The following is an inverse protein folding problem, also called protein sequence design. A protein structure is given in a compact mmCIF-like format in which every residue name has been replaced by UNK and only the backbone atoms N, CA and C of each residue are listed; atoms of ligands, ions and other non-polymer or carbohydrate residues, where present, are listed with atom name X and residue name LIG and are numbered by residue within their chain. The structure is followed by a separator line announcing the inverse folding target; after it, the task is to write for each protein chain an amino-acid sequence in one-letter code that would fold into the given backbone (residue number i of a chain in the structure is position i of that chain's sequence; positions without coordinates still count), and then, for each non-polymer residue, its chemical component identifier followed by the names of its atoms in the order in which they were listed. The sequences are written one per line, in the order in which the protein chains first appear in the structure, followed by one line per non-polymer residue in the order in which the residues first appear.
data_IF_547235011427
#
_entry.id   IF_547235011427
#
_cell.length_a   1.000
_cell.length_b   1.000
_cell.length_c   1.000
_cell.angle_alpha   90.00
_cell.angle_beta   90.00
_cell.angle_gamma   90.00
#
_symmetry.space_group_name_H-M   'P 1'
#
loop_
_entity.id
_entity.type
_entity.pdbx_description
1 polymer ?
#
# COMPACT_ATOMS: atom_id res chain seq x y z
N UNK A 1 60.29 22.02 -44.61
CA UNK A 1 59.74 22.11 -43.21
C UNK A 1 58.92 21.00 -43.17
N UNK A 2 59.25 20.28 -41.87
CA UNK A 2 58.66 19.20 -41.82
C UNK A 2 57.25 18.94 -41.23
N UNK A 3 56.29 18.37 -41.76
CA UNK A 3 55.16 18.17 -41.20
C UNK A 3 55.16 16.98 -40.71
N UNK A 4 55.30 16.94 -39.27
CA UNK A 4 54.64 15.82 -38.59
C UNK A 4 53.34 15.77 -38.10
N UNK A 5 53.02 14.19 -38.36
CA UNK A 5 51.69 13.46 -38.16
C UNK A 5 51.64 13.01 -36.46
N UNK A 6 51.40 13.22 -36.10
CA UNK A 6 50.97 13.00 -34.65
C UNK A 6 49.62 11.83 -34.61
N UNK A 7 50.08 10.52 -34.85
CA UNK A 7 49.26 9.15 -34.11
C UNK A 7 49.19 9.19 -32.35
N UNK A 8 47.85 9.37 -31.97
CA UNK A 8 46.98 9.54 -30.95
C UNK A 8 47.10 7.96 -30.80
N UNK A 9 47.94 7.31 -30.25
CA UNK A 9 47.47 5.51 -29.36
C UNK A 9 46.54 6.05 -28.45
N UNK A 10 45.35 5.87 -28.54
CA UNK A 10 44.32 5.40 -27.07
C UNK A 10 44.62 4.69 -26.81
N UNK A 11 45.19 4.22 -25.56
CA UNK A 11 45.70 3.47 -24.54
C UNK A 11 44.09 2.48 -23.92
N UNK A 12 43.78 1.36 -24.37
CA UNK A 12 42.88 1.25 -23.67
C UNK A 12 43.26 0.24 -22.20
N UNK A 13 43.13 0.95 -21.65
CA UNK A 13 43.48 0.14 -20.32
C UNK A 13 41.92 -0.58 -20.03
N UNK A 14 42.30 -1.69 -19.86
CA UNK A 14 41.87 -2.72 -19.30
C UNK A 14 41.09 -2.55 -18.08
N UNK A 15 39.85 -1.98 -17.88
CA UNK A 15 39.37 -1.55 -16.57
C UNK A 15 39.35 -2.48 -15.92
N UNK A 16 40.00 -2.62 -14.53
CA UNK A 16 39.73 -3.48 -13.05
C UNK A 16 38.75 -3.63 -12.98
N UNK A 17 38.72 -5.46 -12.91
CA UNK A 17 36.52 -5.42 -12.76
C UNK A 17 36.80 -4.92 -11.56
N UNK A 18 35.72 -4.42 -10.95
CA UNK A 18 34.85 -3.91 -10.38
C UNK A 18 34.59 -4.92 -9.16
N UNK A 19 35.17 -4.61 -7.77
CA UNK A 19 34.63 -5.49 -6.73
C UNK A 19 33.12 -6.17 -6.89
N UNK A 20 32.98 -7.64 -6.50
CA UNK A 20 31.74 -7.48 -6.37
C UNK A 20 31.50 -7.63 -4.76
N UNK A 21 30.38 -7.26 -4.50
CA UNK A 21 29.77 -7.08 -2.82
C UNK A 21 28.42 -8.02 -2.73
N UNK A 22 28.61 -8.93 -1.63
CA UNK A 22 27.34 -9.90 -1.33
C UNK A 22 25.96 -8.71 -1.46
N UNK A 23 25.98 -7.54 -0.33
CA UNK A 23 24.48 -7.01 -0.44
C UNK A 23 23.82 -6.35 -1.95
N UNK A 24 25.16 -5.66 -2.44
CA UNK A 24 24.76 -4.93 -3.66
C UNK A 24 24.66 -5.46 -5.05
N UNK A 25 25.65 -6.61 -5.02
CA UNK A 25 25.72 -7.22 -6.04
C UNK A 25 25.44 -8.71 -6.61
N UNK A 26 25.22 -9.17 -5.71
CA UNK A 26 24.91 -10.74 -5.02
C UNK A 26 23.60 -10.86 -4.89
N UNK A 27 23.13 -10.57 -3.81
CA UNK A 27 21.60 -10.75 -3.08
C UNK A 27 20.09 -10.14 -3.65
N UNK A 28 20.68 -8.88 -4.67
CA UNK A 28 19.36 -8.71 -5.53
C UNK A 28 19.64 -9.31 -6.79
N UNK A 29 20.51 -9.89 -7.10
CA UNK A 29 20.11 -11.74 -8.04
C UNK A 29 19.29 -12.75 -7.81
N UNK A 30 19.21 -12.99 -6.35
CA UNK A 30 18.43 -13.67 -5.48
C UNK A 30 17.11 -13.99 -6.49
N UNK A 31 16.60 -12.43 -6.06
CA UNK A 31 15.90 -11.44 -6.14
C UNK A 31 14.71 -11.58 -7.81
N UNK A 32 15.86 -11.37 -8.62
CA UNK A 32 16.01 -11.41 -10.07
C UNK A 32 15.47 -12.50 -10.48
N UNK A 33 16.35 -13.90 -10.14
CA UNK A 33 16.05 -15.33 -10.22
C UNK A 33 14.82 -15.61 -9.40
N UNK A 34 14.27 -15.16 -8.80
CA UNK A 34 13.03 -15.77 -8.03
C UNK A 34 13.52 -16.67 -6.98
N UNK A 35 14.85 -16.81 -6.38
CA UNK A 35 14.70 -17.69 -5.44
C UNK A 35 14.73 -17.52 -3.99
N UNK A 36 14.14 -16.06 -3.59
CA UNK A 36 14.10 -15.34 -2.22
C UNK A 36 12.98 -15.35 -2.63
N UNK A 37 11.89 -15.54 -3.22
CA UNK A 37 10.03 -15.44 -3.54
C UNK A 37 9.56 -16.33 -2.58
N UNK A 38 8.11 -15.44 -2.26
CA UNK A 38 7.14 -16.69 -1.14
C UNK A 38 6.82 -18.34 -1.63
N UNK A 39 7.14 -18.10 -3.03
CA UNK A 39 7.31 -19.56 -3.55
C UNK A 39 8.01 -20.33 -3.36
N UNK A 40 9.07 -19.76 -2.64
CA UNK A 40 10.70 -21.05 -3.07
C UNK A 40 11.26 -20.67 -1.44
N UNK A 41 12.87 -20.49 -1.74
CA UNK A 41 13.64 -19.75 -0.34
C UNK A 41 12.87 -18.49 0.61
N UNK A 42 12.41 -17.56 -0.20
CA UNK A 42 11.62 -16.50 0.74
C UNK A 42 10.55 -16.46 1.67
N UNK A 43 9.65 -18.27 1.66
CA UNK A 43 8.78 -18.49 2.18
C UNK A 43 8.75 -18.97 3.74
N UNK A 44 7.57 -18.49 4.50
CA UNK A 44 7.82 -18.40 6.14
C UNK A 44 8.84 -19.99 6.74
N UNK A 45 9.63 -20.08 6.90
CA UNK A 45 10.49 -21.09 7.29
C UNK A 45 11.49 -21.80 6.27
N UNK A 46 11.59 -21.26 4.83
CA UNK A 46 12.20 -21.79 4.05
C UNK A 46 11.76 -22.63 3.43
N UNK A 47 12.57 -23.60 2.53
CA UNK A 47 12.88 -24.53 1.94
C UNK A 47 13.66 -25.79 2.10
N UNK A 48 13.60 -26.97 2.09
CA UNK A 48 14.71 -27.93 2.83
C UNK A 48 15.36 -27.75 3.55
N UNK A 49 15.52 -26.48 4.17
CA UNK A 49 16.12 -26.29 5.42
C UNK A 49 17.39 -25.35 4.96
N UNK A 50 17.15 -25.05 3.59
CA UNK A 50 17.59 -23.35 3.05
C UNK A 50 16.39 -22.08 3.14
N UNK A 51 16.46 -21.10 3.88
CA UNK A 51 15.62 -19.69 4.19
C UNK A 51 16.48 -18.90 3.36
N UNK A 52 15.88 -18.06 2.81
CA UNK A 52 16.38 -16.50 2.75
C UNK A 52 15.06 -15.78 2.80
N UNK A 53 15.68 -14.47 3.28
CA UNK A 53 15.05 -13.09 3.50
C UNK A 53 14.28 -13.04 2.58
N UNK A 54 12.21 -12.66 2.31
CA UNK A 54 11.16 -12.52 1.55
C UNK A 54 12.21 -11.14 0.31
N UNK A 55 12.72 -11.58 -1.28
CA UNK A 55 12.82 -10.21 -1.89
C UNK A 55 14.10 -9.78 -1.24
N UNK A 56 15.05 -10.08 -0.19
CA UNK A 56 16.12 -9.72 -0.26
C UNK A 56 16.43 -8.70 0.79
N UNK A 57 14.98 -8.62 1.67
CA UNK A 57 15.14 -7.64 2.26
C UNK A 57 16.25 -7.23 3.80
N UNK A 58 16.70 -8.67 4.20
CA UNK A 58 17.96 -9.38 5.01
C UNK A 58 19.29 -9.87 4.71
N UNK A 59 20.14 -8.82 3.80
CA UNK A 59 20.91 -9.29 2.77
C UNK A 59 21.85 -9.72 4.03
N UNK A 60 22.27 -9.35 4.76
CA UNK A 60 23.43 -10.43 6.34
C UNK A 60 22.67 -11.45 6.47
N UNK A 61 21.40 -11.82 6.74
CA UNK A 61 20.53 -13.02 6.96
C UNK A 61 20.78 -14.18 5.82
N UNK A 62 20.66 -13.84 4.98
CA UNK A 62 21.04 -14.23 3.58
C UNK A 62 22.40 -14.74 3.17
N UNK A 63 23.23 -13.98 3.25
CA UNK A 63 25.10 -14.35 3.47
C UNK A 63 24.77 -15.64 4.35
N UNK A 64 24.77 -15.52 5.45
CA UNK A 64 24.44 -16.52 6.86
C UNK A 64 23.79 -17.79 5.80
N UNK A 65 22.87 -17.78 5.79
CA UNK A 65 21.90 -18.67 5.18
C UNK A 65 22.74 -19.79 3.97
N UNK A 66 23.78 -18.84 3.32
CA UNK A 66 24.42 -19.10 1.74
C UNK A 66 25.57 -19.47 2.66
N UNK A 67 26.60 -19.05 3.46
CA UNK A 67 27.87 -19.24 3.60
C UNK A 67 28.00 -20.09 5.29
N UNK A 68 27.69 -19.87 5.99
CA UNK A 68 27.84 -20.52 7.06
C UNK A 68 26.40 -21.64 7.60
N UNK A 69 25.39 -21.83 7.51
CA UNK A 69 24.58 -22.75 7.77
C UNK A 69 24.60 -24.09 6.71
N UNK A 70 24.11 -25.16 7.14
CA UNK A 70 24.54 -26.46 6.94
C UNK A 70 25.90 -27.08 6.81
N UNK A 71 26.69 -25.93 7.39
CA UNK A 71 28.21 -26.18 7.28
C UNK A 71 28.85 -25.61 6.49
N UNK A 72 28.49 -24.94 5.97
CA UNK A 72 28.98 -24.22 4.52
C UNK A 72 29.06 -25.21 2.97
N UNK A 73 28.08 -26.11 3.02
CA UNK A 73 28.28 -27.08 2.17
C UNK A 73 27.68 -26.69 0.84
N UNK A 74 27.06 -25.26 0.69
CA UNK A 74 26.06 -24.98 -0.36
C UNK A 74 27.25 -23.58 -1.23
N UNK A 75 28.74 -23.32 -0.79
CA UNK A 75 29.47 -23.27 -1.33
C UNK A 75 30.94 -24.15 -1.47
N UNK A 76 31.21 -24.24 -2.59
CA UNK A 76 32.79 -25.16 -2.79
C UNK A 76 33.55 -23.69 -3.29
N UNK A 77 34.71 -22.61 -2.25
CA UNK A 77 35.57 -21.98 -2.66
C UNK A 77 36.56 -22.50 -3.18
N UNK A 78 37.33 -23.90 -3.13
CA UNK A 78 38.32 -24.92 -3.94
C UNK A 78 37.86 -24.97 -5.27
N UNK A 79 36.49 -25.27 -5.24
CA UNK A 79 35.79 -25.44 -6.60
C UNK A 79 34.69 -24.14 -7.13
N UNK A 80 34.51 -23.18 -7.51
CA UNK A 80 33.69 -22.46 -7.33
C UNK A 80 32.49 -22.97 -7.83
N UNK A 81 32.53 -23.16 -9.23
CA UNK A 81 32.05 -23.63 -10.67
C UNK A 81 30.77 -24.93 -9.97
N UNK A 82 31.72 -25.84 -8.80
CA UNK A 82 31.04 -26.95 -8.18
C UNK A 82 29.94 -26.69 -6.68
N UNK A 83 29.97 -25.24 -6.45
CA UNK A 83 28.97 -24.90 -5.51
C UNK A 83 27.86 -25.45 -5.80
N UNK A 84 27.25 -25.76 -4.56
CA UNK A 84 25.69 -26.96 -4.73
C UNK A 84 25.05 -25.48 -5.25
N UNK A 85 24.79 -24.06 -4.44
CA UNK A 85 24.60 -23.01 -5.00
C UNK A 85 24.22 -22.56 -6.73
N UNK A 86 25.42 -22.72 -6.99
CA UNK A 86 25.69 -22.66 -8.57
C UNK A 86 24.67 -23.77 -9.42
N UNK A 87 25.31 -24.94 -8.73
CA UNK A 87 24.84 -26.24 -9.44
C UNK A 87 23.32 -26.57 -9.62
N UNK A 88 22.59 -26.11 -8.60
CA UNK A 88 21.26 -25.99 -8.27
C UNK A 88 20.66 -24.76 -8.91
N UNK A 89 21.11 -23.91 -8.97
CA UNK A 89 20.91 -22.82 -9.49
C UNK A 89 20.47 -22.39 -11.08
N UNK A 90 21.85 -23.39 -11.99
CA UNK A 90 21.82 -24.06 -13.23
C UNK A 90 21.09 -24.79 -13.89
N UNK A 91 20.67 -25.29 -12.47
CA UNK A 91 20.21 -26.94 -13.20
C UNK A 91 20.71 -27.95 -13.49
N UNK A 92 22.25 -27.77 -13.35
CA UNK A 92 23.01 -28.84 -13.22
C UNK A 92 23.26 -30.24 -12.71
N UNK A 93 22.53 -29.46 -11.56
CA UNK A 93 21.83 -30.82 -10.30
C UNK A 93 20.50 -30.12 -10.19
N UNK A 94 19.89 -31.62 -10.07
CA UNK A 94 18.30 -31.21 -10.08
C UNK A 94 18.12 -30.75 -8.35
N UNK A 95 16.85 -30.12 -8.90
CA UNK A 95 16.58 -28.39 -8.00
C UNK A 95 15.17 -28.55 -8.08
N UNK A 96 14.34 -29.11 -7.12
CA UNK A 96 12.66 -28.53 -7.43
C UNK A 96 12.35 -27.32 -7.81
N UNK A 97 12.97 -26.10 -7.50
CA UNK A 97 12.64 -24.59 -8.19
C UNK A 97 13.08 -24.54 -9.74
N UNK A 98 13.58 -25.97 -10.46
CA UNK A 98 14.00 -26.05 -11.40
C UNK A 98 15.17 -24.84 -12.13
N UNK A 99 15.26 -24.80 -13.52
CA UNK A 99 16.80 -24.07 -13.56
C UNK A 99 16.01 -22.30 -13.51
N UNK A 100 16.48 -21.84 -12.72
CA UNK A 100 17.29 -20.67 -12.30
C UNK A 100 17.92 -19.35 -13.21
N UNK A 101 19.05 -20.38 -13.12
CA UNK A 101 20.48 -19.28 -14.13
C UNK A 101 21.09 -20.15 -14.99
N UNK A 102 21.78 -19.51 -16.13
CA UNK A 102 22.44 -19.83 -16.85
C UNK A 102 23.86 -20.11 -16.87
N UNK A 103 24.16 -20.49 -16.75
CA UNK A 103 25.97 -20.96 -16.74
C UNK A 103 26.80 -20.32 -17.89
N UNK A 104 27.54 -19.15 -17.61
CA UNK A 104 28.28 -18.29 -18.23
C UNK A 104 27.22 -17.16 -18.49
N UNK A 105 26.08 -16.68 -17.92
CA UNK A 105 25.56 -15.34 -18.20
C UNK A 105 25.99 -14.32 -17.17
N UNK A 106 25.76 -13.40 -17.77
CA UNK A 106 26.95 -12.11 -16.44
C UNK A 106 25.99 -12.48 -14.84
N UNK A 107 24.59 -12.96 -14.92
CA UNK A 107 24.58 -13.14 -13.40
C UNK A 107 25.55 -14.24 -12.62
N UNK A 108 25.60 -15.17 -13.63
CA UNK A 108 26.18 -16.17 -13.33
C UNK A 108 27.79 -16.08 -12.72
N UNK A 109 28.24 -14.97 -13.56
CA UNK A 109 29.63 -14.91 -13.03
C UNK A 109 29.42 -14.04 -12.57
N UNK A 110 28.60 -13.45 -11.91
CA UNK A 110 28.47 -12.31 -10.69
C UNK A 110 28.65 -12.89 -9.48
N UNK A 111 27.96 -14.27 -9.38
CA UNK A 111 27.89 -15.22 -8.17
C UNK A 111 29.11 -15.46 -8.22
N UNK A 112 29.61 -16.30 -8.81
CA UNK A 112 31.09 -16.88 -9.68
C UNK A 112 32.33 -16.12 -8.91
N UNK A 113 32.29 -15.31 -9.26
CA UNK A 113 33.30 -14.25 -8.96
C UNK A 113 33.25 -13.65 -7.44
N UNK A 114 31.84 -13.59 -6.64
CA UNK A 114 31.61 -13.77 -5.44
C UNK A 114 32.34 -14.82 -4.47
N UNK A 115 32.05 -15.57 -5.07
CA UNK A 115 32.89 -16.98 -4.49
C UNK A 115 34.01 -16.86 -4.70
N UNK A 116 34.95 -17.12 -6.07
CA UNK A 116 36.15 -16.87 -5.89
C UNK A 116 37.19 -15.85 -5.30
N UNK A 117 36.14 -14.86 -4.74
CA UNK A 117 36.78 -13.69 -4.15
C UNK A 117 36.40 -13.57 -2.85
N UNK A 118 36.39 -15.50 -2.29
CA UNK A 118 36.15 -16.17 -0.94
C UNK A 118 34.87 -15.59 -0.08
N UNK A 119 34.16 -15.45 -1.21
CA UNK A 119 32.50 -15.53 -0.29
C UNK A 119 32.46 -14.44 0.74
N UNK A 120 33.26 -13.05 1.51
CA UNK A 120 33.76 -12.22 2.05
C UNK A 120 32.05 -11.82 2.34
N UNK A 121 31.92 -11.54 3.82
CA UNK A 121 30.72 -10.93 4.48
C UNK A 121 31.17 -9.20 3.93
N UNK A 122 29.83 -8.96 4.16
CA UNK A 122 29.36 -7.21 4.36
C UNK A 122 30.17 -6.39 5.36
N UNK A 123 31.01 -5.91 5.03
CA UNK A 123 32.09 -4.76 5.39
C UNK A 123 31.62 -3.02 5.83
N UNK A 124 31.32 -3.02 6.77
CA UNK A 124 31.20 -1.32 7.30
C UNK A 124 31.68 -0.38 6.12
N UNK A 125 32.43 -0.75 5.44
CA UNK A 125 33.58 0.02 4.36
C UNK A 125 32.71 -0.43 3.04
N UNK A 126 31.75 -1.15 2.84
CA UNK A 126 31.01 -1.41 1.52
C UNK A 126 29.49 -0.64 1.22
N UNK A 127 30.03 -0.38 -0.19
CA UNK A 127 28.93 0.40 -0.82
C UNK A 127 27.37 0.20 -0.11
N UNK A 128 26.09 0.79 0.42
CA UNK A 128 25.33 0.38 0.61
C UNK A 128 24.12 1.43 -0.73
N UNK A 129 23.17 0.75 -1.03
CA UNK A 129 22.67 1.12 -2.00
C UNK A 129 21.44 2.10 -1.26
N UNK A 130 21.77 3.37 -1.60
CA UNK A 130 20.68 4.50 -0.73
C UNK A 130 19.56 4.39 -1.71
N UNK A 131 19.23 4.54 -2.92
CA UNK A 131 18.07 4.64 -3.92
C UNK A 131 18.25 3.74 -5.03
N UNK A 132 17.11 3.73 -5.90
CA UNK A 132 17.15 3.65 -7.30
C UNK A 132 16.33 4.89 -7.81
N UNK A 133 16.86 4.92 -9.18
CA UNK A 133 15.65 5.75 -10.30
C UNK A 133 15.67 5.24 -11.55
N UNK A 134 14.59 5.28 -11.94
CA UNK A 134 14.18 5.18 -13.31
C UNK A 134 14.05 6.59 -14.24
N UNK A 135 14.63 6.23 -15.29
CA UNK A 135 14.76 6.91 -16.66
C UNK A 135 14.28 6.79 -18.17
N UNK A 136 13.15 7.02 -18.61
CA UNK A 136 11.87 8.03 -18.12
C UNK A 136 11.55 7.31 -16.82
N UNK A 137 11.17 8.64 -15.93
CA UNK A 137 10.12 8.15 -15.18
C UNK A 137 8.56 8.19 -15.09
N UNK A 138 8.08 9.07 -16.52
CA UNK A 138 7.21 8.68 -17.29
C UNK A 138 7.69 8.38 -18.58
N UNK A 139 6.27 7.96 -19.32
CA UNK A 139 6.43 8.01 -20.89
C UNK A 139 4.76 7.82 -21.36
N UNK A 140 4.26 8.52 -22.98
CA UNK A 140 3.20 8.08 -23.42
C UNK A 140 3.76 7.63 -24.43
N UNK A 141 2.74 6.82 -25.00
CA UNK A 141 3.03 5.74 -25.92
C UNK A 141 1.51 6.01 -27.11
N UNK A 142 1.68 6.11 -28.03
CA UNK A 142 1.55 6.57 -29.73
C UNK A 142 1.40 5.45 -30.53
N UNK A 143 -0.03 5.50 -31.35
CA UNK A 143 -0.32 4.22 -32.38
C UNK A 143 1.51 3.89 -32.96
N UNK A 144 2.46 5.02 -33.24
CA UNK A 144 3.63 5.02 -33.82
C UNK A 144 4.90 4.76 -33.19
N UNK A 145 5.21 5.02 -31.54
CA UNK A 145 6.06 4.74 -30.73
C UNK A 145 5.31 3.79 -29.62
N UNK A 146 5.34 2.56 -29.34
CA UNK A 146 4.99 1.64 -28.57
C UNK A 146 6.05 0.81 -28.11
N UNK A 147 7.50 1.43 -27.64
CA UNK A 147 8.25 1.05 -27.33
C UNK A 147 9.01 1.99 -26.31
N UNK A 148 9.64 1.77 -24.93
CA UNK A 148 10.21 2.92 -24.33
C UNK A 148 11.60 1.78 -23.68
N UNK A 149 12.37 2.07 -23.88
CA UNK A 149 13.22 1.74 -22.70
C UNK A 149 13.32 2.45 -21.88
N UNK A 150 13.57 1.67 -20.66
CA UNK A 150 14.02 2.06 -19.46
C UNK A 150 15.59 2.02 -19.01
N UNK A 151 15.83 3.14 -18.24
CA UNK A 151 17.13 3.12 -17.49
C UNK A 151 17.30 3.09 -16.40
N UNK A 152 17.66 1.88 -15.30
CA UNK A 152 17.73 2.07 -13.53
C UNK A 152 19.02 2.05 -13.60
N UNK A 153 19.14 3.27 -12.46
CA UNK A 153 20.18 3.38 -11.81
C UNK A 153 20.10 3.14 -10.49
N UNK A 154 20.94 2.60 -9.92
CA UNK A 154 21.40 2.23 -8.41
C UNK A 154 22.32 3.83 -7.90
N UNK A 155 21.99 4.26 -6.67
CA UNK A 155 22.93 4.95 -6.24
C UNK A 155 23.68 4.82 -4.79
N UNK A 156 24.86 4.87 -4.54
CA UNK A 156 25.34 4.26 -3.35
C UNK A 156 25.79 5.11 -2.57
N UNK A 157 26.14 4.87 -0.76
CA UNK A 157 26.61 5.54 -0.03
C UNK A 157 27.73 6.41 -0.59
N UNK A 158 28.73 5.81 -1.60
CA UNK A 158 30.31 6.41 -1.82
C UNK A 158 29.79 7.55 -2.61
N UNK A 159 28.71 7.74 -2.96
CA UNK A 159 28.17 8.81 -3.96
C UNK A 159 28.00 8.40 -5.57
N UNK A 160 28.50 6.65 -5.67
CA UNK A 160 29.04 6.53 -7.15
C UNK A 160 27.84 5.77 -7.18
N UNK A 161 27.26 6.15 -8.69
CA UNK A 161 26.25 5.46 -9.38
C UNK A 161 25.89 4.11 -10.74
N UNK A 162 25.30 3.52 -10.46
CA UNK A 162 25.38 2.14 -11.37
C UNK A 162 24.28 1.90 -12.23
N UNK A 163 24.37 1.73 -13.07
CA UNK A 163 23.36 1.31 -14.40
C UNK A 163 23.19 -0.42 -13.75
N UNK A 164 22.18 -0.64 -13.45
CA UNK A 164 21.42 -1.48 -13.07
C UNK A 164 20.35 -2.23 -13.83
N UNK A 165 19.81 -2.16 -14.84
CA UNK A 165 18.73 -1.95 -15.80
C UNK A 165 18.63 -3.49 -15.91
N UNK A 166 19.74 -4.18 -16.45
CA UNK A 166 19.74 -5.37 -16.09
C UNK A 166 19.48 -6.54 -15.39
N UNK A 167 19.78 -6.35 -14.41
CA UNK A 167 19.62 -6.52 -13.00
C UNK A 167 18.32 -6.33 -12.09
N UNK A 168 17.68 -5.19 -12.16
CA UNK A 168 16.05 -5.11 -11.89
C UNK A 168 15.46 -6.13 -12.53
N UNK A 169 13.95 -5.92 -11.36
CA UNK A 169 13.08 -6.57 -11.63
C UNK A 169 11.58 -5.89 -12.36
N UNK A 170 10.89 -6.26 -12.93
CA UNK A 170 9.66 -5.25 -13.23
C UNK A 170 8.83 -5.90 -13.37
N UNK A 171 7.53 -5.06 -13.21
CA UNK A 171 6.33 -5.77 -12.92
C UNK A 171 5.10 -4.77 -12.87
N UNK A 172 4.53 -5.09 -14.37
CA UNK A 172 3.07 -4.20 -14.83
C UNK A 172 1.88 -4.37 -14.38
N UNK A 173 1.20 -3.63 -13.71
CA UNK A 173 0.11 -3.66 -12.98
C UNK A 173 -0.97 -3.81 -13.86
N UNK A 174 -0.99 -3.28 -15.22
CA UNK A 174 -1.51 -3.76 -16.29
C UNK A 174 -0.98 -4.28 -17.71
N UNK A 175 -0.58 -5.28 -17.75
CA UNK A 175 -0.18 -6.23 -18.75
C UNK A 175 -0.94 -5.99 -20.16
N UNK A 176 -2.60 -6.25 -19.72
CA UNK A 176 -3.42 -5.94 -21.01
C UNK A 176 -2.42 -4.38 -21.81
N UNK A 177 -2.94 -3.22 -21.01
CA UNK A 177 -2.31 -2.46 -21.49
C UNK A 177 -0.74 -2.25 -22.23
N UNK A 178 0.00 -2.49 -20.98
CA UNK A 178 1.56 -2.33 -21.44
C UNK A 178 2.01 -3.61 -20.56
N UNK A 179 3.58 -4.11 -21.07
CA UNK A 179 4.16 -5.21 -20.78
C UNK A 179 5.60 -4.75 -20.51
N UNK A 180 6.46 -5.73 -19.82
CA UNK A 180 7.59 -5.21 -19.55
C UNK A 180 8.38 -6.02 -19.67
N UNK A 181 9.76 -6.25 -20.18
CA UNK A 181 10.46 -7.77 -20.47
C UNK A 181 11.61 -7.42 -19.12
N UNK A 182 12.83 -8.15 -19.48
CA UNK A 182 13.67 -8.42 -18.08
C UNK A 182 14.96 -7.40 -18.76
N UNK A 183 14.99 -6.90 -19.81
CA UNK A 183 15.63 -6.10 -20.14
C UNK A 183 15.13 -4.36 -19.93
N UNK A 184 14.58 -4.37 -19.66
CA UNK A 184 13.64 -3.06 -18.95
C UNK A 184 13.43 -2.27 -20.31
N UNK A 185 12.69 -2.81 -21.16
CA UNK A 185 11.96 -2.42 -22.49
C UNK A 185 10.08 -2.72 -22.09
N UNK A 186 9.76 -1.18 -21.81
CA UNK A 186 8.30 -1.22 -22.18
C UNK A 186 7.46 -1.60 -23.46
N UNK A 187 6.57 -2.18 -23.79
CA UNK A 187 5.92 -2.35 -25.10
C UNK A 187 4.12 -2.13 -25.09
N UNK A 188 3.83 -1.30 -25.05
CA UNK A 188 2.09 -1.18 -25.22
C UNK A 188 1.88 -1.71 -26.01
N UNK A 189 0.46 -2.30 -25.47
CA UNK A 189 -0.65 -2.75 -26.70
C UNK A 189 -1.66 -2.33 -26.82
N UNK A 190 -2.72 -2.74 -27.53
CA UNK A 190 -3.95 -1.88 -28.00
C UNK A 190 -4.71 -1.15 -26.75
N UNK A 191 -4.77 -1.58 -26.07
CA UNK A 191 -5.65 -1.11 -25.19
C UNK A 191 -5.33 0.51 -24.67
N UNK A 192 -5.98 1.15 -24.41
CA UNK A 192 -5.66 3.18 -23.60
C UNK A 192 -6.26 2.48 -22.42
N UNK A 193 -4.90 3.45 -21.57
CA UNK A 193 -5.19 3.97 -20.46
C UNK A 193 -3.84 3.88 -19.70
N UNK A 194 -4.31 4.50 -17.82
CA UNK A 194 -2.41 4.54 -17.23
C UNK A 194 -2.32 2.94 -16.58
N UNK A 195 -1.03 3.26 -17.02
CA UNK A 195 -0.15 1.94 -16.01
C UNK A 195 1.15 2.34 -15.47
N UNK A 196 1.48 1.46 -14.52
CA UNK A 196 2.80 1.72 -13.75
C UNK A 196 3.43 0.33 -14.24
N UNK A 197 4.56 0.82 -14.21
CA UNK A 197 5.66 -0.20 -13.86
C UNK A 197 6.27 -0.08 -12.58
N UNK A 198 6.24 -1.09 -11.75
CA UNK A 198 7.26 -1.13 -10.83
C UNK A 198 8.57 -1.17 -11.01
N UNK A 199 9.23 -1.02 -10.75
CA UNK A 199 11.01 -1.70 -10.96
C UNK A 199 11.37 -1.76 -9.55
N UNK A 200 12.37 -2.90 -9.71
CA UNK A 200 12.77 -3.19 -8.24
C UNK A 200 14.42 -3.54 -8.36
N UNK A 201 15.12 -3.33 -7.41
CA UNK A 201 16.94 -3.54 -6.92
C UNK A 201 16.96 -3.39 -5.75
N UNK A 202 17.18 -4.70 -5.36
CA UNK A 202 17.42 -5.42 -3.89
C UNK A 202 16.02 -4.89 -3.11
N UNK A 203 16.33 -3.97 -2.01
CA UNK A 203 15.25 -3.78 -1.35
C UNK A 203 14.64 -2.11 -1.52
N UNK A 204 15.31 -1.73 -2.47
CA UNK A 204 14.85 -0.31 -3.45
C UNK A 204 13.52 -1.15 -4.33
N UNK A 205 12.75 0.39 -4.59
CA UNK A 205 11.91 0.65 -5.76
C UNK A 205 11.72 1.65 -5.95
N UNK A 206 10.85 1.75 -7.77
CA UNK A 206 10.74 2.88 -8.01
C UNK A 206 9.74 2.94 -9.10
N UNK A 207 9.04 3.62 -9.41
CA UNK A 207 8.10 3.62 -10.35
C UNK A 207 7.98 4.37 -11.82
N UNK A 208 7.90 3.67 -13.34
CA UNK A 208 7.39 4.15 -14.03
C UNK A 208 5.92 4.47 -14.26
N UNK A 209 5.70 5.29 -14.69
CA UNK A 209 4.19 5.57 -15.21
C UNK A 209 4.07 5.84 -16.25
N UNK A 210 3.28 4.95 -17.01
CA UNK A 210 2.53 5.10 -18.95
C UNK A 210 1.24 5.71 -18.74
N UNK A 211 1.32 5.88 -20.16
CA UNK A 211 0.09 6.30 -20.53
C UNK A 211 -0.34 5.74 -22.23
N UNK A 212 -0.71 5.20 -22.32
CA UNK A 212 -1.52 4.81 -23.59
C UNK A 212 -2.84 5.63 -23.90
N UNK A 213 -2.87 6.72 -24.55
CA UNK A 213 -3.88 7.94 -24.94
C UNK A 213 -5.48 6.61 -25.83
N UNK A 214 -6.23 7.29 -25.10
CA UNK A 214 -7.54 7.25 -26.35
C UNK A 214 -6.81 7.80 -27.31
N UNK A 215 -7.38 7.50 -28.46
CA UNK A 215 -7.46 7.92 -29.51
C UNK A 215 -8.90 8.21 -30.36
N UNK A 216 -9.68 9.43 -30.33
CA UNK A 216 -10.90 9.74 -31.13
C UNK A 216 -10.74 10.02 -32.17
N UNK A 217 -11.56 8.90 -33.01
CA UNK A 217 -11.71 8.64 -34.37
C UNK A 217 -12.73 9.75 -34.85
N UNK A 218 -13.60 10.52 -33.97
CA UNK A 218 -14.30 11.94 -34.51
C UNK A 218 -14.11 12.85 -33.23
N UNK A 219 -13.60 14.07 -34.13
CA UNK A 219 -13.89 15.65 -33.12
C UNK A 219 -15.07 15.66 -32.84
N UNK A 220 -15.68 15.34 -31.12
CA UNK A 220 -16.87 15.19 -30.57
C UNK A 220 -17.27 16.52 -30.54
N UNK A 221 -18.76 16.63 -31.40
CA UNK A 221 -19.89 17.94 -31.12
C UNK A 221 -20.07 17.86 -29.41
N UNK A 222 -19.35 18.78 -29.18
CA UNK A 222 -19.55 19.15 -27.07
C UNK A 222 -18.50 19.12 -26.51
N UNK A 223 -17.90 20.72 -26.66
CA UNK A 223 -17.18 21.63 -25.54
C UNK A 223 -15.73 21.32 -25.75
N UNK A 224 -14.65 21.97 -26.04
CA UNK A 224 -13.77 22.25 -26.25
C UNK A 224 -13.07 21.83 -24.75
N UNK A 225 -12.43 21.27 -24.63
CA UNK A 225 -10.80 21.07 -23.23
C UNK A 225 -10.88 22.95 -22.51
N UNK A 226 -10.58 23.61 -23.47
CA UNK A 226 -10.51 25.23 -23.12
C UNK A 226 -12.06 25.82 -22.31
N UNK A 227 -12.76 24.96 -22.98
CA UNK A 227 -14.65 25.81 -22.49
C UNK A 227 -14.14 25.20 -20.72
N UNK A 228 -13.81 23.75 -20.42
CA UNK A 228 -13.97 23.09 -19.59
C UNK A 228 -12.62 23.79 -18.79
N UNK A 229 -11.45 24.39 -19.19
CA UNK A 229 -10.38 24.85 -18.14
C UNK A 229 -11.34 25.91 -17.49
N UNK A 230 -11.50 27.09 -18.68
CA UNK A 230 -11.93 28.00 -18.37
C UNK A 230 -12.89 28.37 -17.10
N UNK A 231 -14.43 27.10 -17.33
CA UNK A 231 -15.34 26.98 -16.59
C UNK A 231 -14.97 26.54 -14.93
N UNK A 232 -13.80 25.60 -14.59
CA UNK A 232 -13.70 25.05 -13.85
C UNK A 232 -12.03 25.71 -13.26
N UNK A 233 -11.97 26.40 -13.49
CA UNK A 233 -10.22 27.22 -13.38
C UNK A 233 -10.30 27.94 -11.96
N UNK A 234 -11.29 27.92 -11.16
CA UNK A 234 -10.89 28.15 -10.01
C UNK A 234 -10.97 26.63 -8.72
N UNK A 235 -10.71 25.22 -9.10
CA UNK A 235 -11.18 24.34 -8.25
C UNK A 235 -10.05 23.43 -8.98
N UNK A 236 -9.52 23.29 -7.40
CA UNK A 236 -8.16 22.43 -7.60
C UNK A 236 -8.00 20.54 -7.97
N UNK A 237 -9.04 20.52 -7.73
CA UNK A 237 -9.58 19.08 -7.84
C UNK A 237 -9.92 19.19 -9.30
N UNK A 238 -10.81 20.20 -10.20
CA UNK A 238 -11.20 19.66 -11.57
C UNK A 238 -9.68 19.89 -12.31
N UNK A 239 -8.62 20.96 -11.82
CA UNK A 239 -7.86 21.10 -12.86
C UNK A 239 -6.90 19.80 -13.09
N UNK A 240 -6.47 18.98 -11.83
CA UNK A 240 -5.97 17.40 -11.68
C UNK A 240 -6.73 17.31 -12.43
N UNK A 241 -8.24 16.85 -12.44
CA UNK A 241 -8.92 15.85 -13.20
C UNK A 241 -8.82 16.13 -15.14
N UNK A 242 -8.94 17.52 -15.35
CA UNK A 242 -8.46 17.49 -16.63
C UNK A 242 -7.24 17.19 -16.95
N UNK A 243 -6.50 17.74 -16.01
CA UNK A 243 -4.50 17.29 -16.62
C UNK A 243 -4.56 15.93 -16.37
N UNK A 244 -5.30 15.11 -16.26
CA UNK A 244 -5.06 13.84 -16.37
C UNK A 244 -6.57 13.20 -17.73
N UNK A 245 -7.08 13.96 -17.57
CA UNK A 245 -8.07 13.57 -18.94
C UNK A 245 -7.52 13.71 -20.11
N UNK A 246 -6.59 15.07 -20.50
CA UNK A 246 -5.79 15.46 -21.14
C UNK A 246 -4.54 14.67 -21.70
N UNK A 247 -3.96 13.71 -20.28
CA UNK A 247 -2.99 12.74 -20.63
C UNK A 247 -3.38 11.67 -21.32
N UNK A 248 -4.58 11.30 -21.18
CA UNK A 248 -5.29 10.00 -21.33
C UNK A 248 -6.26 10.35 -22.67
N UNK A 249 -6.36 11.18 -22.79
CA UNK A 249 -6.90 11.62 -24.39
C UNK A 249 -8.33 11.41 -24.08
N UNK A 250 -9.00 12.01 -23.07
CA UNK A 250 -10.16 11.90 -22.90
C UNK A 250 -10.79 13.31 -22.82
N UNK A 251 -11.97 13.28 -23.62
CA UNK A 251 -12.88 14.57 -23.67
C UNK A 251 -14.20 14.05 -22.32
N UNK A 252 -13.79 15.46 -21.79
CA UNK A 252 -15.12 15.28 -20.26
C UNK A 252 -16.20 15.09 -21.38
N UNK A 253 -17.59 14.68 -20.28
CA UNK A 253 -18.49 14.56 -20.80
C UNK A 253 -19.62 15.74 -20.91
N UNK A 254 -20.05 16.20 -21.49
CA UNK A 254 -21.17 17.24 -21.34
C UNK A 254 -21.78 17.55 -20.56
N UNK A 255 -22.23 18.86 -19.76
CA UNK A 255 -23.13 18.84 -18.61
C UNK A 255 -24.36 18.42 -18.61
N UNK A 256 -24.78 17.57 -17.41
CA UNK A 256 -25.76 17.13 -17.18
C UNK A 256 -26.75 17.90 -17.50
N UNK A 257 -28.22 17.19 -17.90
CA UNK A 257 -29.19 18.30 -17.68
C UNK A 257 -29.76 18.92 -16.60
N UNK A 258 -30.77 19.14 -16.26
CA UNK A 258 -31.08 19.49 -14.03
C UNK A 258 -31.75 18.71 -14.20
N UNK A 259 -32.45 17.67 -14.51
CA UNK A 259 -33.39 16.75 -14.09
C UNK A 259 -32.25 15.40 -13.46
N UNK A 260 -31.25 14.97 -14.24
CA UNK A 260 -30.09 14.34 -14.25
C UNK A 260 -28.76 15.10 -12.99
N UNK A 261 -29.03 16.28 -12.99
CA UNK A 261 -28.19 17.14 -11.85
C UNK A 261 -28.55 16.61 -11.06
N UNK A 262 -30.13 17.07 -10.41
CA UNK A 262 -30.76 16.92 -9.02
C UNK A 262 -30.86 15.72 -8.94
N UNK A 263 -31.13 14.42 -9.83
CA UNK A 263 -31.01 13.18 -9.20
C UNK A 263 -29.78 12.93 -8.66
N UNK A 264 -28.83 12.69 -9.54
CA UNK A 264 -27.67 12.04 -9.03
C UNK A 264 -27.10 13.24 -7.92
N UNK A 265 -27.02 14.18 -7.66
CA UNK A 265 -26.87 15.43 -5.93
C UNK A 265 -27.19 14.82 -5.66
N UNK A 266 -28.73 14.89 -4.88
CA UNK A 266 -29.42 13.74 -3.96
C UNK A 266 -29.23 12.39 -3.69
N UNK A 267 -28.99 12.02 -4.70
CA UNK A 267 -28.26 10.05 -4.57
C UNK A 267 -26.96 10.23 -3.93
N UNK A 268 -26.07 11.03 -4.21
CA UNK A 268 -24.74 10.94 -3.91
C UNK A 268 -24.68 12.00 -2.43
N UNK A 269 -25.38 12.39 -1.92
CA UNK A 269 -25.28 13.29 -1.13
C UNK A 269 -25.85 12.94 0.54
N UNK A 270 -27.20 12.26 -0.27
CA UNK A 270 -28.45 12.03 0.92
C UNK A 270 -28.62 10.55 0.53
N UNK A 271 -28.30 10.04 -0.10
CA UNK A 271 -28.37 8.65 -0.57
C UNK A 271 -29.92 8.36 -1.11
N UNK A 272 -30.93 9.22 -0.95
CA UNK A 272 -32.58 9.42 -1.55
C UNK A 272 -33.01 10.28 -2.90
N UNK A 273 -33.80 9.87 -3.41
CA UNK A 273 -34.62 10.78 -4.18
C UNK A 273 -34.87 11.85 -3.98
N UNK A 274 -34.83 12.99 -4.80
CA UNK A 274 -35.78 14.44 -4.93
C UNK A 274 -36.74 13.63 -4.80
N UNK A 275 -37.57 15.19 -4.30
CA UNK A 275 -39.35 14.21 -4.30
C UNK A 275 -39.75 15.12 -6.46
N UNK A 276 -40.59 14.66 -7.08
CA UNK A 276 -41.11 15.81 -7.74
C UNK A 276 -41.33 17.09 -7.48
N UNK A 277 -41.92 17.07 -6.55
CA UNK A 277 -41.91 18.88 -6.97
C UNK A 277 -40.41 19.55 -6.10
N UNK A 278 -39.78 18.89 -5.78
CA UNK A 278 -38.21 19.27 -5.69
C UNK A 278 -37.74 19.21 -6.83
N UNK A 279 -37.89 18.51 -7.84
CA UNK A 279 -37.60 18.31 -9.45
C UNK A 279 -37.85 19.54 -10.33
N UNK A 280 -39.56 19.63 -10.51
CA UNK A 280 -40.04 21.03 -10.57
C UNK A 280 -39.52 22.07 -10.33
N UNK A 281 -39.14 22.48 -8.95
CA UNK A 281 -38.87 23.34 -8.66
C UNK A 281 -37.07 24.06 -9.34
N UNK A 282 -36.32 22.79 -9.56
CA UNK A 282 -34.85 22.97 -9.34
C UNK A 282 -34.99 23.27 -10.56
N UNK A 283 -35.62 22.83 -11.75
CA UNK A 283 -35.64 23.05 -13.39
C UNK A 283 -36.04 23.81 -13.62
N UNK A 284 -37.12 24.41 -13.02
CA UNK A 284 -37.78 25.91 -12.93
C UNK A 284 -36.79 27.13 -12.52
N UNK A 285 -36.21 26.93 -11.70
CA UNK A 285 -34.82 27.85 -11.30
C UNK A 285 -33.75 28.30 -12.72
N UNK A 286 -34.16 29.50 -12.64
CA UNK A 286 -33.34 30.13 -13.89
C UNK A 286 -31.49 30.26 -13.39
N UNK A 287 -31.77 30.84 -12.59
CA UNK A 287 -29.85 31.50 -11.44
C UNK A 287 -28.92 30.68 -12.34
N UNK A 288 -28.26 31.50 -12.17
CA UNK A 288 -26.81 30.64 -12.86
C UNK A 288 -25.98 30.18 -11.53
N UNK A 289 -25.93 30.51 -10.16
CA UNK A 289 -25.87 29.66 -9.24
C UNK A 289 -26.95 28.30 -8.40
N UNK A 290 -27.52 28.24 -9.20
CA UNK A 290 -28.57 27.24 -8.35
C UNK A 290 -28.39 25.91 -8.50
N UNK A 291 -27.18 25.25 -9.09
CA UNK A 291 -26.13 23.50 -8.77
C UNK A 291 -25.24 23.99 -7.50
N UNK A 292 -25.01 25.30 -6.92
CA UNK A 292 -23.85 25.46 -5.97
C UNK A 292 -25.60 25.38 -4.63
N UNK A 293 -26.53 26.32 -4.92
CA UNK A 293 -27.62 26.17 -3.81
C UNK A 293 -27.97 25.20 -3.56
N UNK A 294 -28.41 24.76 -4.62
CA UNK A 294 -28.58 22.50 -4.59
C UNK A 294 -28.41 22.34 -3.58
N UNK A 295 -26.33 22.25 -4.21
CA UNK A 295 -25.92 21.49 -3.00
C UNK A 295 -25.71 21.81 -1.47
N UNK A 296 -25.89 23.41 -0.82
CA UNK A 296 -26.02 24.02 0.08
C UNK A 296 -27.22 22.85 0.81
N UNK A 297 -28.18 23.62 -0.11
CA UNK A 297 -29.55 23.16 0.47
C UNK A 297 -29.63 21.17 0.95
N UNK A 298 -29.11 20.31 0.37
CA UNK A 298 -28.47 18.82 0.11
C UNK A 298 -27.53 18.51 1.22
N UNK A 299 -26.68 19.19 1.06
CA UNK A 299 -25.29 19.26 2.93
C UNK A 299 -26.37 19.78 4.26
N UNK A 300 -27.37 20.46 4.19
CA UNK A 300 -27.65 21.17 5.63
C UNK A 300 -28.86 19.88 5.59
N UNK A 301 -29.38 18.86 5.04
CA UNK A 301 -30.06 17.81 5.62
C UNK A 301 -29.99 16.63 6.16
N UNK A 302 -31.05 16.28 7.11
CA UNK A 302 -30.11 15.15 8.05
C UNK A 302 -30.38 14.06 6.88
N UNK A 303 -30.37 13.75 6.34
CA UNK A 303 -30.55 12.44 5.21
C UNK A 303 -28.90 12.68 4.76
N UNK A 304 -28.00 13.82 4.60
CA UNK A 304 -26.28 13.62 4.11
C UNK A 304 -26.26 13.17 5.17
N UNK A 305 -26.21 13.88 6.41
CA UNK A 305 -25.30 13.52 7.69
C UNK A 305 -25.66 11.82 8.06
N UNK A 306 -26.93 11.51 8.00
CA UNK A 306 -27.07 9.83 8.45
C UNK A 306 -26.61 9.24 7.29
N UNK A 307 -26.46 9.61 5.98
CA UNK A 307 -26.06 8.70 5.08
C UNK A 307 -24.41 8.34 5.05
N UNK A 308 -24.12 9.26 5.21
CA UNK A 308 -22.71 9.74 5.91
C UNK A 308 -22.00 9.21 6.79
N UNK A 309 -22.45 9.27 7.90
CA UNK A 309 -22.52 8.34 8.81
C UNK A 309 -22.15 6.91 8.93
N UNK A 310 -23.44 6.24 8.00
CA UNK A 310 -22.83 5.62 7.32
C UNK A 310 -22.45 4.44 6.98
N UNK A 311 -21.59 5.24 5.68
CA UNK A 311 -20.05 5.12 5.26
C UNK A 311 -19.15 5.24 6.24
N UNK A 312 -18.63 5.97 7.17
CA UNK A 312 -18.04 6.52 8.15
C UNK A 312 -18.37 4.85 9.32
N UNK A 313 -19.40 4.44 9.39
CA UNK A 313 -19.46 3.18 10.08
C UNK A 313 -19.36 1.95 9.75
N UNK A 314 -18.99 1.75 8.33
CA UNK A 314 -18.68 0.58 7.79
C UNK A 314 -16.79 0.73 7.67
N UNK A 315 -16.24 2.11 7.38
CA UNK A 315 -14.75 2.32 7.12
C UNK A 315 -14.38 2.06 8.54
N UNK A 316 -15.05 2.92 9.82
CA UNK A 316 -14.56 2.55 11.77
C UNK A 316 -15.27 1.17 11.93
N UNK A 317 -15.63 0.56 11.13
CA UNK A 317 -16.49 -1.20 11.56
C UNK A 317 -17.14 -1.16 13.11
N UNK A 318 -18.10 0.10 13.14
CA UNK A 318 -18.85 0.43 14.02
C UNK A 318 -20.25 -0.95 14.19
N UNK A 319 -19.16 -2.11 14.65
CA UNK A 319 -20.32 -3.48 14.71
C UNK A 319 -19.41 -4.43 15.70
N UNK A 320 -20.03 -5.06 15.83
CA UNK A 320 -19.78 -6.10 16.86
C UNK A 320 -19.00 -7.55 16.68
N UNK A 321 -18.39 -8.49 17.08
CA UNK A 321 -17.48 -9.85 16.18
C UNK A 321 -18.81 -10.44 16.04
N UNK A 322 -18.75 -10.56 15.01
CA UNK A 322 -20.22 -11.52 14.81
C UNK A 322 -21.19 -10.22 14.44
N UNK A 323 -22.59 -10.93 13.70
CA UNK A 323 -23.79 -9.82 14.04
C UNK A 323 -24.26 -9.67 15.63
N UNK A 324 -23.78 -7.64 15.20
CA UNK A 324 -24.09 -7.11 16.42
C UNK A 324 -25.03 -8.03 17.35
N UNK A 325 -24.70 -8.26 18.75
CA UNK A 325 -25.04 -9.41 19.97
C UNK A 325 -25.73 -7.48 20.55
N UNK A 326 -26.98 -8.40 21.47
CA UNK A 326 -27.58 -7.35 21.92
C UNK A 326 -27.20 -6.35 22.86
N UNK A 327 -26.07 -6.97 23.64
CA UNK A 327 -25.24 -6.71 24.65
C UNK A 327 -24.35 -5.40 24.23
N UNK A 328 -24.30 -5.09 22.74
CA UNK A 328 -22.84 -4.58 21.95
C UNK A 328 -23.83 -3.36 21.42
N UNK A 329 -25.03 -3.28 20.98
CA UNK A 329 -26.16 -2.75 20.38
C UNK A 329 -25.87 -1.12 20.89
N UNK A 330 -26.03 -1.07 22.13
CA UNK A 330 -26.03 0.57 22.82
C UNK A 330 -24.81 0.92 22.40
N UNK A 331 -23.62 0.41 22.50
CA UNK A 331 -22.43 1.26 22.33
C UNK A 331 -22.28 1.48 21.05
N UNK A 332 -22.62 0.53 19.46
CA UNK A 332 -22.38 1.05 18.79
C UNK A 332 -22.98 1.84 18.06
N UNK A 333 -24.72 2.10 18.93
CA UNK A 333 -25.86 3.04 18.19
C UNK A 333 -25.18 4.38 18.42
N UNK A 334 -24.77 4.83 19.95
CA UNK A 334 -24.27 5.73 20.46
C UNK A 334 -22.82 6.22 19.37
N UNK A 335 -21.92 5.38 19.12
CA UNK A 335 -21.26 5.62 18.50
C UNK A 335 -21.72 6.07 16.71
N UNK A 336 -22.23 5.39 16.01
CA UNK A 336 -23.05 5.40 15.08
C UNK A 336 -23.60 7.51 14.89
N UNK A 337 -24.51 7.75 15.90
CA UNK A 337 -24.57 8.80 16.93
C UNK A 337 -24.01 9.89 16.58
N UNK A 338 -22.82 9.14 17.46
CA UNK A 338 -21.88 10.48 17.15
C UNK A 338 -20.96 11.08 16.11
N UNK A 339 -20.94 9.62 15.05
CA UNK A 339 -20.58 10.20 14.08
C UNK A 339 -21.47 10.94 13.10
N UNK A 340 -22.62 10.37 13.74
CA UNK A 340 -23.65 11.49 12.51
C UNK A 340 -23.90 13.05 12.90
N UNK A 341 -23.10 13.19 13.86
CA UNK A 341 -23.81 14.47 14.68
C UNK A 341 -22.73 15.34 14.37
N UNK A 342 -21.34 14.48 14.37
CA UNK A 342 -20.11 15.75 13.79
C UNK A 342 -19.43 15.47 12.44
N UNK A 343 -20.85 14.82 11.66
CA UNK A 343 -20.98 15.25 10.17
C UNK A 343 -21.67 16.09 10.28
N UNK A 344 -23.16 16.27 10.79
CA UNK A 344 -24.26 17.08 10.67
C UNK A 344 -23.72 18.36 10.96
N UNK A 345 -22.46 18.79 12.10
CA UNK A 345 -22.22 20.04 12.72
C UNK A 345 -21.27 20.13 11.46
N UNK A 346 -20.76 19.79 10.53
CA UNK A 346 -19.33 19.79 9.83
C UNK A 346 -18.01 19.61 10.66
N UNK A 347 -18.00 18.65 11.54
CA UNK A 347 -16.42 18.83 12.47
C UNK A 347 -15.28 18.79 11.53
N UNK A 348 -14.49 19.69 11.46
CA UNK A 348 -13.64 19.34 11.05
C UNK A 348 -12.61 18.15 10.70
N UNK A 349 -12.17 17.82 9.81
CA UNK A 349 -11.40 16.36 9.36
C UNK A 349 -10.85 16.35 10.60
N UNK A 350 -9.44 16.74 11.08
CA UNK A 350 -8.26 16.17 12.02
C UNK A 350 -8.69 16.83 13.25
N UNK A 351 -10.03 17.16 13.71
CA UNK A 351 -10.67 16.78 14.86
C UNK A 351 -11.34 16.01 14.87
N UNK A 352 -11.99 15.35 13.85
CA UNK A 352 -12.92 14.04 13.58
C UNK A 352 -11.87 13.04 14.09
N UNK A 353 -10.44 13.00 13.25
CA UNK A 353 -9.77 12.02 13.29
C UNK A 353 -9.11 12.28 14.68
N UNK A 354 -8.62 13.19 15.61
CA UNK A 354 -8.31 13.18 16.58
C UNK A 354 -8.76 13.04 17.78
N UNK A 355 -10.38 13.14 17.64
CA UNK A 355 -11.69 12.65 18.80
C UNK A 355 -11.49 11.42 18.62
N UNK A 356 -11.38 10.42 17.97
CA UNK A 356 -11.27 9.16 18.01
C UNK A 356 -10.42 8.74 18.16
N UNK A 357 -9.13 8.96 17.57
CA UNK A 357 -7.18 8.42 18.06
C UNK A 357 -7.38 8.61 19.43
N UNK A 358 -7.86 9.86 19.95
CA UNK A 358 -7.37 10.02 21.51
C UNK A 358 -8.70 10.02 22.29
N UNK A 359 -9.85 8.87 21.86
CA UNK A 359 -10.80 8.54 22.99
C UNK A 359 -10.38 8.02 24.25
N UNK A 360 -11.02 8.40 25.23
CA UNK A 360 -10.75 7.75 26.35
C UNK A 360 -11.99 7.82 27.27
N UNK A 361 -12.13 6.84 28.62
CA UNK A 361 -13.57 6.79 29.25
C UNK A 361 -14.71 6.50 28.90
N UNK A 362 -15.83 6.21 29.35
CA UNK A 362 -17.24 5.27 29.11
C UNK A 362 -17.50 5.64 27.94
N UNK A 363 -17.73 5.23 27.09
CA UNK A 363 -19.01 5.01 26.00
C UNK A 363 -19.79 5.83 26.02
N UNK A 364 -20.78 6.25 27.22
CA UNK A 364 -21.88 7.03 27.37
C UNK A 364 -21.44 8.31 27.29
N UNK A 365 -20.46 8.76 27.83
CA UNK A 365 -19.77 10.23 27.87
C UNK A 365 -18.47 10.17 26.40
N UNK A 366 -17.94 9.38 26.35
CA UNK A 366 -17.38 9.77 24.91
C UNK A 366 -17.82 8.21 23.79
N UNK A 367 -18.26 8.30 22.81
CA UNK A 367 -18.71 7.10 22.03
C UNK A 367 -17.34 6.93 21.25
N UNK A 368 -16.73 7.81 20.91
CA UNK A 368 -15.22 6.98 19.83
C UNK A 368 -14.86 6.00 20.68
N UNK A 369 -14.38 5.88 22.08
CA UNK A 369 -13.89 4.77 22.69
C UNK A 369 -14.85 3.02 22.42
N UNK A 370 -15.84 3.33 21.65
CA UNK A 370 -16.27 2.04 20.91
C UNK A 370 -15.39 1.41 20.12
N UNK A 371 -14.69 2.12 19.25
CA UNK A 371 -13.78 1.73 18.48
C UNK A 371 -12.70 1.26 18.83
N UNK A 372 -12.28 1.12 19.76
CA UNK A 372 -11.03 0.67 20.52
C UNK A 372 -11.84 -1.04 21.01
N UNK A 373 -12.93 -1.52 21.35
CA UNK A 373 -13.53 -2.74 21.29
C UNK A 373 -13.08 -3.59 20.13
N UNK A 374 -13.12 -3.12 18.87
CA UNK A 374 -12.49 -4.22 17.68
C UNK A 374 -10.89 -4.21 17.41
N UNK A 375 -10.28 -3.24 18.08
CA UNK A 375 -8.77 -2.98 17.80
C UNK A 375 -8.23 -3.34 19.22
N UNK A 376 -7.91 -4.31 19.37
CA UNK A 376 -7.46 -4.63 21.09
C UNK A 376 -5.71 -4.82 20.86
N UNK A 377 -5.18 -5.35 19.93
CA UNK A 377 -3.83 -5.16 19.84
C UNK A 377 -3.12 -3.92 19.06
N UNK A 378 -1.56 -3.58 19.61
CA UNK A 378 -1.33 -2.72 18.49
C UNK A 378 -1.11 -2.96 17.38
N UNK A 379 -0.89 -4.00 16.80
CA UNK A 379 -1.14 -4.52 15.40
C UNK A 379 -2.17 -3.87 14.98
N UNK A 380 -3.84 -4.49 15.58
CA UNK A 380 -5.08 -4.17 14.98
C UNK A 380 -5.24 -2.58 14.86
N UNK A 381 -4.52 -2.05 16.30
CA UNK A 381 -4.93 -0.65 15.75
C UNK A 381 -4.03 0.37 14.97
N UNK A 382 -2.35 -0.16 14.58
CA UNK A 382 -1.78 0.07 13.84
C UNK A 382 -2.55 0.40 12.80
N UNK A 383 -2.96 -1.00 11.68
CA UNK A 383 -3.38 -1.28 10.88
C UNK A 383 -4.65 -0.35 10.39
N UNK A 384 -5.52 -0.72 11.58
CA UNK A 384 -7.24 0.08 11.32
C UNK A 384 -7.02 1.68 11.30
N UNK A 385 -6.10 1.90 11.64
CA UNK A 385 -5.37 3.64 11.68
C UNK A 385 -5.25 4.22 10.29
N UNK A 386 -4.06 3.18 9.44
CA UNK A 386 -3.34 3.81 8.12
C UNK A 386 -4.32 3.35 7.53
N UNK A 387 -5.46 2.15 7.81
CA UNK A 387 -6.42 1.92 6.58
C UNK A 387 -7.65 2.69 6.48
N UNK A 388 -7.69 3.46 7.89
CA UNK A 388 -9.12 4.15 7.91
C UNK A 388 -8.55 5.73 7.57
N UNK A 389 -7.57 6.05 8.13
CA UNK A 389 -7.39 7.61 7.86
C UNK A 389 -6.60 7.97 6.70
N UNK A 390 -5.35 6.75 6.44
CA UNK A 390 -4.44 7.24 5.73
C UNK A 390 -4.46 6.44 3.93
N UNK A 391 -5.85 5.30 4.16
CA UNK A 391 -6.28 4.84 2.63
C UNK A 391 -5.06 3.88 2.63
N UNK A 392 -3.90 3.63 3.33
CA UNK A 392 -2.96 2.48 3.21
C UNK A 392 -2.99 1.45 3.73
N UNK A 393 -2.54 0.18 3.32
CA UNK A 393 -2.56 -1.02 3.58
C UNK A 393 -1.61 -1.54 4.21
N UNK A 394 -1.17 -2.34 5.38
CA UNK A 394 0.05 -2.53 5.72
C UNK A 394 -0.08 -4.18 7.23
N UNK A 395 -0.87 -4.61 6.33
CA UNK A 395 -1.23 -5.94 6.72
C UNK A 395 0.32 -7.03 7.00
N UNK A 396 0.61 -6.45 5.36
CA UNK A 396 1.77 -7.73 5.49
C UNK A 396 3.49 -6.93 6.07
N UNK A 397 3.32 -5.85 6.23
CA UNK A 397 4.45 -4.92 7.29
C UNK A 397 4.83 -5.75 8.84
N UNK A 398 3.64 -6.51 9.08
CA UNK A 398 3.35 -6.96 10.41
C UNK A 398 4.52 -8.16 10.87
N UNK A 399 4.88 -9.14 9.81
CA UNK A 399 5.33 -10.02 10.00
C UNK A 399 7.00 -9.67 8.95
N UNK A 400 6.79 -9.02 7.45
CA UNK A 400 7.75 -8.47 6.73
C UNK A 400 7.78 -7.31 5.93
N UNK A 401 8.86 -6.89 5.23
CA UNK A 401 8.61 -5.35 4.87
C UNK A 401 7.58 -5.51 3.86
N UNK A 402 6.63 -4.75 3.08
CA UNK A 402 5.83 -4.80 2.98
C UNK A 402 6.79 -4.91 0.96
N UNK A 403 6.89 -5.56 0.33
CA UNK A 403 6.97 -5.79 -1.22
C UNK A 403 7.17 -4.31 -1.83
N UNK A 404 6.08 -3.72 -1.69
CA UNK A 404 5.42 -2.55 -2.71
C UNK A 404 5.29 -1.46 -1.75
N UNK A 405 5.88 -1.06 -1.23
CA UNK A 405 6.15 0.28 0.09
C UNK A 405 7.08 1.38 0.60
N UNK A 406 7.49 2.12 0.75
CA UNK A 406 8.60 2.87 0.98
C UNK A 406 9.13 2.47 2.08
N UNK A 407 8.21 2.43 3.23
CA UNK A 407 8.54 1.99 4.63
C UNK A 407 9.61 1.64 5.49
N UNK A 408 10.78 1.33 5.77
CA UNK A 408 11.39 0.41 5.92
C UNK A 408 11.58 0.05 7.27
N UNK A 409 10.67 0.11 8.36
CA UNK A 409 10.37 -0.59 9.58
C UNK A 409 9.35 -1.04 9.76
N UNK A 410 9.29 -2.39 10.32
CA UNK A 410 8.06 -2.79 11.34
C UNK A 410 7.18 -1.62 12.13
N UNK A 411 6.29 -1.01 11.55
CA UNK A 411 5.45 0.34 12.04
C UNK A 411 5.06 0.10 13.59
N UNK A 412 5.21 -1.23 13.91
CA UNK A 412 4.28 -1.52 15.14
C UNK A 412 5.22 -1.37 16.11
N UNK A 413 6.49 -1.18 16.42
CA UNK A 413 7.26 -1.30 17.61
C UNK A 413 7.62 0.94 17.80
N UNK A 414 7.28 1.45 16.91
CA UNK A 414 7.39 3.08 17.42
C UNK A 414 5.81 3.36 17.54
N UNK A 415 4.50 2.63 17.27
CA UNK A 415 3.59 3.68 17.93
C UNK A 415 3.18 2.78 18.81
N UNK A 416 3.11 2.77 20.45
CA UNK A 416 2.96 2.90 21.06
C UNK A 416 1.56 3.90 21.54
N UNK A 417 0.62 3.82 21.88
CA UNK A 417 -0.28 4.10 22.59
C UNK A 417 0.42 4.79 23.96
N UNK A 418 0.08 6.16 24.47
CA UNK A 418 0.37 6.30 25.85
C UNK A 418 -0.50 5.97 26.55
N UNK A 419 -0.36 4.66 27.47
CA UNK A 419 -0.26 3.83 28.61
C UNK A 419 -1.46 2.69 27.99
N UNK A 420 -1.30 1.33 28.43
CA UNK A 420 -2.51 0.44 27.97
C UNK A 420 -3.72 0.75 29.06
N UNK A 421 -4.94 1.08 27.85
CA UNK A 421 -6.04 1.21 28.69
C UNK A 421 -6.50 -0.20 28.86
N UNK A 422 -6.27 -0.56 30.59
CA UNK A 422 -6.53 -1.61 31.34
C UNK A 422 -8.45 -1.16 31.31
N UNK A 423 -8.69 -2.44 30.54
CA UNK A 423 -10.15 -3.07 30.59
C UNK A 423 -10.50 -3.64 32.35
N UNK A 424 -10.72 -2.99 33.03
CA UNK A 424 -10.79 -3.58 34.25
C UNK A 424 -12.19 -4.57 34.34
N UNK A 425 -11.49 -5.85 34.04
CA UNK A 425 -12.64 -7.03 34.16
C UNK A 425 -12.68 -6.75 36.16
N UNK A 426 -14.13 -6.62 35.86
CA UNK A 426 -15.27 -6.93 36.90
C UNK A 426 -15.64 -8.00 37.76
N UNK A 427 -14.88 -9.03 38.05
CA UNK A 427 -14.61 -10.06 38.66
C UNK A 427 -15.66 -10.65 39.61
N UNK A 428 -16.83 -10.70 39.73
CA UNK A 428 -17.37 -11.11 40.63
C UNK A 428 -17.33 -12.75 41.17
N UNK A 429 -16.30 -12.64 42.04
CA UNK A 429 -15.91 -13.69 42.73
C UNK A 429 -15.36 -13.92 44.24
N UNK A 430 -17.12 -13.87 45.11
CA UNK A 430 -17.29 -14.35 46.50
C UNK A 430 -16.72 -15.40 46.79
N UNK A 431 -15.65 -15.99 47.78
CA UNK A 431 -15.26 -17.08 47.98
C UNK A 431 -16.20 -17.78 48.89
N UNK A 432 -16.43 -19.05 48.26
CA UNK A 432 -16.98 -20.34 49.12
C UNK A 432 -16.17 -20.65 50.60
N UNK A 433 -16.99 -20.62 51.35
CA UNK A 433 -16.65 -21.06 52.83
C UNK A 433 -17.59 -22.24 53.46
N UNK A 434 -17.69 -22.99 53.25
CA UNK A 434 -18.28 -24.21 54.15
C UNK A 434 -18.37 -24.03 55.89
N UNK A 435 -19.11 -25.09 56.10
CA UNK A 435 -20.04 -24.48 57.32
C UNK A 435 -19.96 -24.97 58.75
N UNK A 436 -20.70 -24.48 59.67
CA UNK A 436 -21.05 -24.84 61.26
C UNK A 436 -22.43 -24.52 61.47
N UNK A 437 -22.54 -25.22 62.30
CA UNK A 437 -23.46 -25.85 62.72
C UNK A 437 -24.22 -24.47 63.72
N UNK A 438 -25.82 -24.95 63.71
CA UNK A 438 -26.72 -24.83 65.08
C UNK A 438 -26.81 -23.34 65.56
N UNK A 439 -27.98 -22.41 66.27
CA UNK A 439 -29.68 -22.93 66.32
C UNK A 439 -30.09 -21.54 66.84
N UNK A 440 -31.69 -21.72 66.44
CA UNK A 440 -32.45 -21.42 67.29
C UNK A 440 -33.39 -19.56 66.31
N UNK A 441 -34.17 -20.25 66.30
CA UNK A 441 -35.46 -19.33 65.90
C UNK A 441 -36.11 -18.67 67.53
N UNK A 442 -36.59 -17.42 67.45
CA UNK A 442 -37.77 -17.53 67.12
C UNK A 442 -38.25 -15.69 66.99
N UNK A 443 -39.34 -15.40 66.39
CA UNK A 443 -40.60 -14.62 67.20
C UNK A 443 -40.59 -12.70 66.50
N UNK A 444 -41.97 -12.85 65.52
CA UNK A 444 -42.91 -11.77 64.99
C UNK A 444 -42.35 -10.51 64.65
N UNK A 445 -43.03 -9.50 63.63
CA UNK A 445 -44.56 -9.55 63.35
C UNK A 445 -44.97 -8.44 62.80
N UNK A 446 -45.97 -8.41 62.31
CA UNK A 446 -46.63 -7.50 61.76
C UNK A 446 -46.44 -7.02 60.33
N UNK A 447 -46.92 -6.72 59.32
CA UNK A 447 -48.20 -5.95 58.52
C UNK A 447 -47.68 -4.47 58.02
N UNK A 448 -47.69 -3.98 56.81
CA UNK A 448 -49.06 -3.30 55.83
C UNK A 448 -48.64 -3.29 54.57
N UNK A 449 -50.08 -3.36 53.76
CA UNK A 449 -50.44 -3.25 52.17
C UNK A 449 -51.18 -1.91 52.35
N UNK A 450 -51.12 -1.15 51.23
CA UNK A 450 -51.49 -1.61 49.61
C UNK A 450 -51.35 -0.33 49.42
N UNK A 451 -51.22 -0.19 47.74
CA UNK A 451 -50.54 0.82 46.62
C UNK A 451 -51.54 2.19 46.56
N UNK A 452 -51.83 2.36 44.74
CA UNK A 452 -51.14 1.82 43.56
C UNK A 452 -51.18 3.11 42.94
N UNK A 453 -50.85 2.75 41.30
CA UNK A 453 -51.10 3.60 40.58
C UNK A 453 -51.08 4.81 39.97
N UNK A 454 -50.31 5.01 38.53
CA UNK A 454 -50.40 5.39 37.75
C UNK A 454 -49.52 5.38 36.75
#
# INVERSE_FOLDING_TARGET
MTLLALIAFASCAAAQPQPVYFNTDVAPLFTKLGCNSGGCHGKTGGQNGFSLSLLGFEPDQDFEAIVQEARGRRLLPTAPPQSLLLLKATGTLAHGGGKRLTVGSQDYQTILRWIENGARPASSSDPVLDRITVAPDRGSFDPKNRRQPLRVTAHFSTGTARDVTRQAVYQSNEPDIAEVNDAGVVQAKNRSGLFAVMVRYADQMTVFHGTVPHTHKETPNGHAIAAWEKANSLSAIDRDLLANWKRLGILPSPLAADEEFIRRASLDICGTLPTPDEVKTYVADKRQDKRARLIDRLLERPEYASYFALKWGDILRNRGRGYSTSRQRPGTALFAGWIRDSIADNMPYDRFVSAILTASGSQETNPPTVWYRTVRTTPEYVESVVQAFLGMRIQCDQCHHHPAERWSRPITTSWRPSSPVSVARGASRMPRSQPTRRSSLPIRGKSFIPGPNR
#
